data_IF_626687283560
#
_entry.id   IF_626687283560
#
_cell.length_a   1.000
_cell.length_b   1.000
_cell.length_c   1.000
_cell.angle_alpha   90.00
_cell.angle_beta   90.00
_cell.angle_gamma   90.00
#
_symmetry.space_group_name_H-M   'P 1'
#
loop_
_entity.id
_entity.type
_entity.pdbx_description
1 polymer ?
#
# COMPACT_ATOMS: atom_id res chain seq x y z
N UNK A 1 -15.15 -12.43 -92.39
CA UNK A 1 -13.54 -11.88 -91.79
C UNK A 1 -14.59 -10.54 -90.63
N UNK A 2 -14.69 -11.76 -89.04
CA UNK A 2 -14.54 -10.18 -87.84
C UNK A 2 -14.07 -11.42 -87.32
N UNK A 3 -12.85 -10.66 -86.66
CA UNK A 3 -11.91 -11.30 -85.82
C UNK A 3 -12.61 -10.69 -84.01
N UNK A 4 -12.85 -11.09 -83.41
CA UNK A 4 -13.08 -10.98 -81.97
C UNK A 4 -12.19 -11.83 -81.01
N UNK A 5 -11.45 -10.62 -80.46
CA UNK A 5 -10.20 -10.69 -79.37
C UNK A 5 -10.60 -10.99 -78.35
N UNK A 6 -10.32 -11.77 -77.68
CA UNK A 6 -10.74 -12.41 -76.63
C UNK A 6 -9.12 -12.21 -75.76
N UNK A 7 -10.12 -11.39 -74.66
CA UNK A 7 -8.67 -10.54 -73.66
C UNK A 7 -9.18 -11.82 -72.60
N UNK A 8 -7.62 -12.59 -72.29
CA UNK A 8 -7.77 -13.08 -71.21
C UNK A 8 -6.93 -12.01 -70.00
N UNK A 9 -7.74 -11.97 -68.91
CA UNK A 9 -7.72 -11.47 -68.01
C UNK A 9 -6.59 -12.45 -67.11
N UNK A 10 -5.51 -12.49 -66.85
CA UNK A 10 -4.39 -13.03 -66.32
C UNK A 10 -4.42 -12.03 -64.73
N UNK A 11 -5.43 -13.11 -64.07
CA UNK A 11 -5.39 -12.15 -63.02
C UNK A 11 -4.22 -12.21 -61.99
N UNK A 12 -3.78 -11.08 -62.22
CA UNK A 12 -2.38 -10.72 -61.34
C UNK A 12 -3.31 -10.70 -60.27
N UNK A 13 -2.77 -11.61 -59.14
CA UNK A 13 -2.77 -11.78 -57.27
C UNK A 13 -1.75 -10.56 -56.82
N UNK A 14 -3.19 -9.55 -56.89
CA UNK A 14 -2.72 -8.26 -56.38
C UNK A 14 -2.01 -8.80 -54.62
N UNK A 15 -1.05 -8.85 -53.94
CA UNK A 15 -0.90 -9.43 -52.42
C UNK A 15 -1.72 -8.42 -52.26
N UNK A 16 -2.92 -8.95 -50.80
CA UNK A 16 -3.38 -8.44 -49.86
C UNK A 16 -2.59 -7.24 -48.98
N UNK A 17 -2.17 -6.08 -49.05
CA UNK A 17 -1.61 -4.96 -48.70
C UNK A 17 -2.44 -5.61 -46.71
N UNK A 18 -1.67 -5.82 -46.23
CA UNK A 18 -2.33 -6.51 -44.69
C UNK A 18 -2.41 -7.37 -43.91
N UNK A 19 -2.29 -8.14 -44.30
CA UNK A 19 -2.75 -9.89 -43.64
C UNK A 19 -1.06 -10.49 -43.15
N UNK A 20 -0.16 -9.74 -42.85
CA UNK A 20 1.02 -10.75 -42.47
C UNK A 20 0.52 -12.14 -41.54
N UNK A 21 0.98 -12.95 -40.68
CA UNK A 21 1.26 -13.98 -40.43
C UNK A 21 1.28 -13.25 -38.86
N UNK A 22 1.70 -12.51 -38.67
CA UNK A 22 1.82 -11.56 -37.30
C UNK A 22 0.60 -10.98 -37.20
N UNK A 23 -0.11 -10.26 -37.78
CA UNK A 23 -1.53 -9.29 -37.66
C UNK A 23 -2.23 -10.11 -37.34
N UNK A 24 -2.77 -11.41 -37.87
CA UNK A 24 -3.33 -12.62 -37.99
C UNK A 24 -3.26 -13.05 -36.63
N UNK A 25 -2.02 -13.21 -35.64
CA UNK A 25 -2.01 -13.43 -34.59
C UNK A 25 -2.52 -12.51 -33.47
N UNK A 26 -1.83 -11.64 -33.59
CA UNK A 26 -2.38 -10.39 -33.33
C UNK A 26 -4.18 -10.18 -32.88
N UNK A 27 -4.63 -10.11 -34.20
CA UNK A 27 -6.37 -9.99 -34.30
C UNK A 27 -6.72 -11.22 -33.15
N UNK A 28 -5.97 -12.68 -33.55
CA UNK A 28 -6.30 -13.35 -32.95
C UNK A 28 -6.34 -13.35 -31.05
N UNK A 29 -5.17 -12.89 -30.78
CA UNK A 29 -4.86 -12.22 -29.08
C UNK A 29 -5.90 -10.83 -28.57
N UNK A 30 -6.26 -10.09 -29.51
CA UNK A 30 -7.56 -9.03 -29.33
C UNK A 30 -8.77 -9.25 -29.35
N UNK A 31 -9.01 -10.28 -30.09
CA UNK A 31 -10.31 -10.77 -29.70
C UNK A 31 -10.55 -12.36 -28.89
N UNK A 32 -9.58 -12.13 -28.40
CA UNK A 32 -9.20 -13.15 -26.75
C UNK A 32 -9.58 -14.47 -27.87
N UNK A 33 -9.06 -14.82 -28.60
CA UNK A 33 -8.91 -16.33 -28.79
C UNK A 33 -7.62 -16.85 -28.61
N UNK A 34 -7.22 -16.97 -27.35
CA UNK A 34 -5.55 -16.97 -26.87
C UNK A 34 -5.07 -18.51 -27.12
N UNK A 35 -5.79 -19.54 -27.63
CA UNK A 35 -5.65 -20.74 -27.89
C UNK A 35 -5.28 -20.77 -29.46
N UNK A 36 -6.09 -19.93 -30.61
CA UNK A 36 -5.71 -19.88 -31.77
C UNK A 36 -4.24 -18.77 -31.80
N UNK A 37 -4.37 -17.85 -31.34
CA UNK A 37 -2.95 -16.76 -30.92
C UNK A 37 -1.85 -17.89 -30.55
N UNK A 38 -1.83 -18.31 -29.43
CA UNK A 38 -0.73 -19.27 -29.26
C UNK A 38 -0.44 -20.13 -30.51
N UNK A 39 -0.74 -20.67 -31.08
CA UNK A 39 -0.88 -22.03 -32.29
C UNK A 39 -0.20 -20.76 -33.10
N UNK A 40 -0.46 -19.67 -33.32
CA UNK A 40 -0.27 -18.79 -34.98
C UNK A 40 1.14 -18.37 -34.16
N UNK A 41 1.64 -17.57 -33.08
CA UNK A 41 2.96 -17.18 -32.50
C UNK A 41 3.73 -18.43 -32.62
N UNK A 42 3.57 -19.77 -32.22
CA UNK A 42 4.54 -20.91 -32.34
C UNK A 42 4.44 -20.71 -33.66
N UNK A 43 3.89 -21.29 -34.60
CA UNK A 43 4.49 -21.49 -35.83
C UNK A 43 4.99 -19.96 -36.28
N UNK A 44 5.04 -19.07 -36.18
CA UNK A 44 6.12 -17.89 -36.57
C UNK A 44 7.01 -17.92 -35.64
N UNK A 45 7.66 -18.32 -34.54
CA UNK A 45 8.68 -18.48 -33.71
C UNK A 45 9.60 -19.50 -34.33
N UNK A 46 9.15 -20.94 -35.01
CA UNK A 46 9.57 -21.43 -35.88
C UNK A 46 10.76 -21.07 -36.93
N UNK A 47 9.62 -20.49 -37.95
CA UNK A 47 9.87 -20.03 -39.12
C UNK A 47 10.41 -18.64 -39.03
N UNK A 48 10.49 -17.91 -38.06
CA UNK A 48 10.95 -16.44 -37.72
C UNK A 48 12.44 -16.52 -37.55
N UNK A 49 12.91 -15.10 -37.86
CA UNK A 49 14.86 -14.87 -37.13
C UNK A 49 15.02 -13.05 -36.85
N UNK A 50 15.49 -13.32 -36.07
CA UNK A 50 15.63 -11.88 -35.49
C UNK A 50 14.85 -11.24 -35.07
N UNK A 51 14.20 -9.99 -35.55
CA UNK A 51 13.87 -8.94 -34.83
C UNK A 51 12.12 -10.06 -34.84
N UNK A 52 11.62 -10.10 -36.29
CA UNK A 52 10.47 -10.78 -36.95
C UNK A 52 10.12 -12.31 -35.01
N UNK A 53 11.21 -12.80 -35.30
CA UNK A 53 11.08 -13.69 -34.10
C UNK A 53 10.93 -13.19 -32.90
N UNK A 54 11.71 -11.83 -32.34
CA UNK A 54 11.17 -11.18 -31.10
C UNK A 54 9.82 -11.22 -31.23
N UNK A 55 9.44 -10.23 -32.00
CA UNK A 55 7.93 -9.67 -31.85
C UNK A 55 6.93 -11.06 -31.54
N UNK A 56 7.38 -12.55 -32.39
CA UNK A 56 6.43 -13.59 -32.21
C UNK A 56 6.59 -13.63 -30.66
N UNK A 57 7.76 -14.09 -30.17
CA UNK A 57 8.12 -14.26 -29.10
C UNK A 57 7.40 -13.53 -28.13
N UNK A 58 7.17 -11.92 -28.01
CA UNK A 58 6.39 -11.59 -27.17
C UNK A 58 5.16 -11.51 -27.35
N UNK A 59 4.71 -11.75 -28.40
CA UNK A 59 2.79 -12.29 -28.42
C UNK A 59 3.14 -13.75 -27.81
N UNK A 60 3.79 -14.91 -28.25
CA UNK A 60 3.51 -15.66 -27.18
C UNK A 60 3.47 -15.72 -26.10
N UNK A 61 4.37 -15.06 -25.44
CA UNK A 61 4.87 -15.05 -23.82
C UNK A 61 3.16 -13.93 -23.89
N UNK A 62 3.04 -12.76 -24.27
CA UNK A 62 1.71 -12.31 -23.61
C UNK A 62 0.62 -13.09 -24.20
N UNK A 63 0.52 -14.12 -24.70
CA UNK A 63 -0.87 -15.04 -25.09
C UNK A 63 -0.33 -16.32 -23.56
N UNK A 64 0.94 -16.72 -23.84
CA UNK A 64 0.95 -17.75 -22.45
C UNK A 64 0.36 -17.09 -20.82
N UNK A 65 1.08 -16.02 -20.92
CA UNK A 65 0.40 -15.27 -19.43
C UNK A 65 -0.41 -15.09 -19.45
N UNK A 66 -1.83 -14.59 -20.58
CA UNK A 66 -3.28 -14.55 -20.52
C UNK A 66 -4.03 -15.94 -20.50
N UNK A 67 -3.12 -17.03 -20.35
CA UNK A 67 -3.77 -18.37 -20.19
C UNK A 67 -2.86 -19.19 -19.15
N UNK A 68 -2.64 -17.98 -18.29
CA UNK A 68 -1.91 -18.36 -16.91
C UNK A 68 -1.07 -19.74 -16.94
N UNK A 69 -0.34 -19.62 -17.89
CA UNK A 69 0.71 -20.21 -18.20
C UNK A 69 1.90 -19.60 -17.97
N UNK A 70 2.74 -19.21 -16.44
CA UNK A 70 2.82 -17.94 -15.99
C UNK A 70 4.90 -18.67 -16.35
N UNK A 71 5.11 -20.10 -16.32
CA UNK A 71 6.18 -20.37 -16.88
C UNK A 71 6.90 -20.58 -17.99
N UNK A 72 5.66 -20.52 -18.91
CA UNK A 72 6.00 -20.53 -20.65
C UNK A 72 6.07 -19.40 -20.73
N UNK A 73 5.25 -18.23 -20.43
CA UNK A 73 5.56 -16.81 -20.68
C UNK A 73 6.66 -16.17 -20.04
N UNK A 74 7.51 -16.70 -19.11
CA UNK A 74 9.00 -15.96 -18.85
C UNK A 74 9.84 -16.72 -19.85
N UNK A 75 9.76 -17.75 -19.84
CA UNK A 75 10.75 -18.20 -20.82
C UNK A 75 10.41 -17.69 -21.96
N UNK A 76 9.64 -17.31 -22.63
CA UNK A 76 9.62 -16.75 -24.00
C UNK A 76 10.04 -14.87 -23.60
N UNK A 77 9.82 -14.50 -22.19
CA UNK A 77 10.10 -13.19 -22.60
C UNK A 77 12.06 -13.37 -22.27
N UNK A 78 12.42 -14.24 -21.58
CA UNK A 78 13.48 -14.80 -21.57
C UNK A 78 14.85 -15.37 -22.97
N UNK A 79 13.95 -15.78 -23.47
CA UNK A 79 14.31 -16.04 -25.06
C UNK A 79 14.94 -14.42 -25.42
N UNK A 80 13.56 -13.45 -25.38
CA UNK A 80 13.76 -12.48 -25.96
C UNK A 80 14.76 -11.62 -25.42
N UNK A 81 15.00 -11.86 -24.31
CA UNK A 81 16.58 -10.55 -23.61
C UNK A 81 17.70 -11.24 -23.96
N UNK A 82 18.05 -12.52 -23.90
CA UNK A 82 18.76 -13.50 -24.07
C UNK A 82 19.80 -12.94 -25.36
N UNK A 83 18.93 -12.49 -26.50
CA UNK A 83 18.89 -12.10 -27.93
C UNK A 83 19.29 -10.66 -28.08
N UNK A 84 19.19 -9.72 -27.32
CA UNK A 84 19.92 -8.48 -26.94
C UNK A 84 19.27 -7.42 -28.56
N UNK A 85 17.60 -7.96 -28.23
CA UNK A 85 17.24 -6.58 -29.15
C UNK A 85 16.93 -5.66 -29.15
N UNK A 86 16.01 -4.67 -30.10
CA UNK A 86 16.41 -3.36 -30.10
C UNK A 86 15.64 -2.67 -28.72
N UNK A 87 16.13 -1.64 -28.63
CA UNK A 87 15.37 -1.16 -27.21
C UNK A 87 13.67 -1.01 -26.92
N UNK A 88 12.69 -1.06 -27.94
CA UNK A 88 11.58 -1.01 -27.62
C UNK A 88 10.83 -2.20 -27.73
N UNK A 89 11.69 -3.57 -28.03
CA UNK A 89 11.26 -4.44 -27.40
C UNK A 89 11.74 -5.07 -26.38
N UNK A 90 13.28 -4.86 -26.23
CA UNK A 90 13.94 -5.26 -24.92
C UNK A 90 13.11 -4.92 -23.91
N UNK A 91 12.17 -3.41 -23.74
CA UNK A 91 11.34 -2.54 -22.58
C UNK A 91 10.34 -3.52 -22.61
N UNK A 92 9.96 -3.71 -23.86
CA UNK A 92 8.60 -4.38 -23.17
C UNK A 92 8.84 -5.94 -22.76
N UNK A 93 9.87 -6.88 -23.15
CA UNK A 93 10.22 -8.12 -22.68
C UNK A 93 10.13 -7.90 -21.13
N UNK A 94 10.94 -6.81 -21.10
CA UNK A 94 11.33 -6.38 -19.20
C UNK A 94 10.03 -6.32 -18.67
N UNK A 95 9.15 -5.58 -19.21
CA UNK A 95 7.40 -4.81 -18.85
C UNK A 95 7.29 -6.24 -18.38
N UNK A 96 6.46 -7.36 -19.44
CA UNK A 96 6.08 -8.54 -19.31
C UNK A 96 5.64 -9.04 -18.48
N UNK A 97 7.87 -9.75 -18.37
CA UNK A 97 8.38 -10.47 -17.61
C UNK A 97 7.98 -10.19 -16.20
N UNK A 98 7.96 -8.94 -16.12
CA UNK A 98 7.68 -7.65 -14.37
C UNK A 98 6.10 -8.57 -14.11
N UNK A 99 5.51 -8.21 -15.32
CA UNK A 99 4.24 -8.73 -14.90
C UNK A 99 4.16 -9.94 -14.19
N UNK A 100 4.84 -11.04 -15.00
CA UNK A 100 4.45 -12.78 -14.81
C UNK A 100 5.35 -12.83 -13.47
N UNK A 101 6.39 -12.16 -13.20
CA UNK A 101 7.22 -12.23 -11.47
C UNK A 101 6.01 -11.96 -10.82
N UNK A 102 5.15 -10.90 -10.57
CA UNK A 102 4.20 -10.38 -9.84
C UNK A 102 2.91 -11.02 -9.45
N UNK A 103 2.76 -12.18 -10.60
CA UNK A 103 1.79 -13.19 -10.19
C UNK A 103 2.49 -14.46 -10.01
N UNK A 104 3.71 -14.54 -9.90
CA UNK A 104 4.36 -15.27 -8.96
C UNK A 104 4.93 -15.35 -7.61
N UNK A 105 4.50 -14.37 -7.18
CA UNK A 105 4.67 -13.39 -5.94
C UNK A 105 5.71 -13.27 -5.88
N UNK A 106 6.68 -12.88 -6.87
CA UNK A 106 8.27 -12.43 -6.73
C UNK A 106 8.33 -11.11 -6.93
N UNK A 107 8.04 -9.95 -5.68
CA UNK A 107 7.58 -8.56 -5.99
C UNK A 107 9.42 -8.01 -6.11
N UNK A 108 10.25 -8.54 -5.66
CA UNK A 108 11.59 -7.86 -6.06
C UNK A 108 12.15 -8.44 -7.31
N UNK A 109 12.27 -9.59 -7.93
CA UNK A 109 12.75 -9.53 -8.83
C UNK A 109 11.67 -8.73 -10.28
N UNK A 110 10.41 -8.57 -10.00
CA UNK A 110 9.56 -7.87 -10.79
C UNK A 110 9.42 -6.22 -10.70
N UNK A 111 10.56 -5.89 -9.71
CA UNK A 111 10.47 -4.35 -9.36
C UNK A 111 11.69 -3.48 -10.44
N UNK A 112 12.91 -4.86 -10.19
CA UNK A 112 14.23 -5.12 -11.34
C UNK A 112 13.71 -4.86 -12.46
N UNK A 113 12.76 -5.62 -13.14
CA UNK A 113 12.41 -5.96 -14.32
C UNK A 113 11.68 -4.48 -14.85
N UNK A 114 10.59 -4.01 -13.83
CA UNK A 114 9.75 -3.13 -14.41
C UNK A 114 10.75 -1.95 -14.66
N UNK A 115 12.38 -1.57 -13.64
CA UNK A 115 12.80 -0.77 -13.24
C UNK A 115 13.57 -0.75 -14.71
N UNK A 116 14.46 -1.69 -15.17
CA UNK A 116 14.96 -2.15 -16.37
C UNK A 116 13.91 -1.31 -17.45
N UNK A 117 12.94 -1.87 -18.10
CA UNK A 117 12.10 -1.39 -19.08
C UNK A 117 11.64 0.20 -18.81
N UNK A 118 11.98 0.77 -17.71
CA UNK A 118 11.65 1.97 -17.92
C UNK A 118 12.96 3.05 -18.32
N UNK A 119 14.21 2.43 -18.09
CA UNK A 119 15.53 2.79 -18.02
C UNK A 119 15.58 2.64 -19.74
N UNK A 120 15.30 1.24 -20.17
CA UNK A 120 15.69 0.82 -21.68
C UNK A 120 14.89 1.61 -22.54
N UNK A 121 13.63 1.63 -22.34
CA UNK A 121 12.64 2.60 -23.08
C UNK A 121 12.50 4.05 -22.32
N UNK A 122 12.83 5.09 -21.93
CA UNK A 122 12.28 6.10 -21.53
C UNK A 122 10.94 7.05 -22.40
N UNK A 123 10.98 6.82 -23.63
CA UNK A 123 9.64 7.33 -24.62
C UNK A 123 8.69 6.27 -24.66
N UNK A 124 8.98 5.33 -23.92
CA UNK A 124 8.28 3.87 -24.22
C UNK A 124 6.46 4.11 -23.42
N UNK A 125 5.43 4.14 -24.26
CA UNK A 125 3.69 4.23 -23.70
C UNK A 125 3.68 3.37 -22.64
N UNK A 126 4.39 2.15 -22.23
CA UNK A 126 4.23 1.14 -21.49
C UNK A 126 4.71 2.08 -20.03
N UNK A 127 5.50 3.09 -19.64
CA UNK A 127 6.00 3.93 -18.29
C UNK A 127 5.01 3.95 -17.28
N UNK A 128 3.60 4.61 -17.36
CA UNK A 128 2.50 4.66 -17.25
C UNK A 128 2.49 3.44 -16.16
N UNK A 129 2.26 2.35 -17.06
CA UNK A 129 1.58 0.63 -16.62
C UNK A 129 2.81 0.59 -15.80
N UNK A 130 4.22 0.53 -16.14
CA UNK A 130 5.59 0.23 -15.31
C UNK A 130 5.22 0.92 -14.23
N UNK A 131 5.50 1.91 -13.57
CA UNK A 131 5.00 2.54 -12.52
C UNK A 131 4.23 2.34 -11.86
N UNK A 132 2.87 2.23 -12.39
CA UNK A 132 1.86 1.44 -11.33
C UNK A 132 1.85 -0.01 -10.99
N UNK A 133 3.02 -0.74 -11.73
CA UNK A 133 2.90 -2.29 -11.21
C UNK A 133 4.14 -2.17 -10.09
N UNK A 134 5.14 -1.05 -10.56
CA UNK A 134 6.72 -0.78 -9.48
C UNK A 134 5.66 -0.21 -7.98
N UNK A 135 4.61 0.28 -8.00
CA UNK A 135 3.61 0.58 -7.01
C UNK A 135 3.60 -0.26 -6.24
N UNK A 136 2.66 -1.43 -7.20
CA UNK A 136 2.43 -2.39 -6.37
C UNK A 136 3.14 -3.22 -5.65
N UNK A 137 4.00 -3.60 -6.38
CA UNK A 137 5.23 -4.03 -6.32
C UNK A 137 6.34 -3.82 -5.36
N UNK A 138 6.67 -2.52 -5.02
CA UNK A 138 6.80 -1.38 -3.95
C UNK A 138 5.80 -2.08 -2.56
N UNK A 139 4.82 -1.50 -2.50
CA UNK A 139 3.45 -2.09 -1.46
C UNK A 139 3.54 -3.53 -1.10
N UNK A 140 3.91 -4.36 -2.24
CA UNK A 140 4.09 -6.16 -1.64
C UNK A 140 5.20 -5.91 -0.88
N UNK A 141 6.19 -5.38 -1.16
CA UNK A 141 7.39 -4.87 -0.05
C UNK A 141 7.21 -4.85 1.52
N UNK A 142 6.08 -4.05 1.16
CA UNK A 142 5.92 -3.04 2.84
C UNK A 142 6.67 -1.84 2.40
N UNK A 143 7.31 -1.14 1.75
CA UNK A 143 7.72 0.03 0.78
C UNK A 143 7.06 0.67 1.03
N UNK A 144 6.04 1.08 1.24
CA UNK A 144 4.45 2.05 1.21
C UNK A 144 4.94 3.66 0.69
N UNK A 145 6.02 3.98 1.54
CA UNK A 145 6.39 5.59 0.86
C UNK A 145 7.05 5.52 -0.74
N UNK A 146 7.98 4.26 -0.90
CA UNK A 146 7.87 4.06 -2.29
C UNK A 146 6.92 4.10 -3.06
N UNK A 147 6.16 3.27 -3.15
CA UNK A 147 4.89 2.92 -3.77
C UNK A 147 3.97 4.15 -3.71
N UNK A 148 3.98 4.76 -2.61
CA UNK A 148 2.93 6.61 -2.81
C UNK A 148 4.19 6.95 -3.73
N UNK A 149 5.33 7.57 -3.70
CA UNK A 149 5.93 7.93 -4.65
C UNK A 149 5.44 7.88 -6.04
N UNK A 150 5.96 6.19 -6.78
CA UNK A 150 5.43 6.21 -7.86
C UNK A 150 4.09 6.30 -8.37
N UNK A 151 2.87 6.13 -7.67
CA UNK A 151 1.75 6.39 -7.89
C UNK A 151 1.67 8.12 -8.09
N UNK A 152 1.94 8.69 -7.42
CA UNK A 152 2.59 10.17 -7.61
C UNK A 152 2.62 10.62 -8.85
N UNK A 153 3.51 9.87 -9.05
CA UNK A 153 4.95 9.94 -10.34
C UNK A 153 3.95 9.87 -11.72
N UNK A 154 3.18 9.00 -11.26
CA UNK A 154 2.02 8.18 -12.80
C UNK A 154 1.15 9.63 -12.80
N UNK A 155 0.75 9.43 -11.69
CA UNK A 155 -0.83 10.55 -11.59
C UNK A 155 0.18 12.03 -12.35
N UNK A 156 0.59 12.69 -11.66
CA UNK A 156 0.99 13.77 -12.09
C UNK A 156 1.99 13.76 -13.86
N UNK A 157 2.50 12.51 -13.55
CA UNK A 157 3.49 12.47 -15.04
C UNK A 157 3.04 12.16 -16.35
N UNK A 158 1.90 11.49 -15.99
CA UNK A 158 0.74 10.94 -17.56
C UNK A 158 -0.49 10.77 -16.76
N UNK A 159 -0.55 11.96 -16.81
CA UNK A 159 -2.30 12.00 -16.78
C UNK A 159 -3.43 11.76 -17.63
N UNK A 160 -3.09 11.51 -18.74
CA UNK A 160 -3.75 11.01 -19.35
C UNK A 160 -3.75 8.93 -19.14
N UNK A 161 -3.30 8.83 -19.11
CA UNK A 161 -3.28 7.35 -19.07
C UNK A 161 -4.52 6.33 -18.01
N UNK A 162 -4.65 5.18 -19.11
CA UNK A 162 -5.50 4.87 -18.27
C UNK A 162 -5.35 3.97 -16.83
N UNK A 163 -4.77 3.64 -16.15
CA UNK A 163 -4.10 3.79 -14.65
C UNK A 163 -3.81 4.42 -13.51
N UNK A 164 -4.70 5.88 -14.65
CA UNK A 164 -4.13 7.20 -13.26
C UNK A 164 -5.48 7.15 -12.14
N UNK A 165 -6.89 6.59 -12.97
CA UNK A 165 -7.78 6.03 -11.70
C UNK A 165 -7.61 5.14 -10.84
N UNK A 166 -6.83 3.99 -11.42
CA UNK A 166 -6.26 2.93 -10.84
C UNK A 166 -5.38 3.39 -9.62
N UNK A 167 -4.53 4.20 -10.23
CA UNK A 167 -3.08 5.26 -9.20
C UNK A 167 -3.59 5.53 -7.98
N UNK A 168 -5.29 6.28 -7.95
CA UNK A 168 -5.45 7.03 -6.85
C UNK A 168 -5.90 6.52 -6.08
N UNK A 169 -6.71 5.61 -6.53
CA UNK A 169 -7.46 4.64 -5.53
C UNK A 169 -6.50 4.04 -4.77
N UNK A 170 -5.36 3.09 -4.85
CA UNK A 170 -4.06 2.60 -4.78
C UNK A 170 -3.73 3.53 -3.78
N UNK A 171 -2.84 5.01 -3.67
CA UNK A 171 -2.49 5.79 -3.12
C UNK A 171 -3.43 6.07 -1.91
N UNK A 172 -4.80 5.82 -2.01
CA UNK A 172 -5.94 6.33 -0.99
C UNK A 172 -6.32 5.02 -0.32
N UNK A 173 -6.24 4.08 -0.58
CA UNK A 173 -5.81 2.73 -0.02
C UNK A 173 -4.52 2.91 0.82
N UNK A 174 -3.70 3.10 0.62
CA UNK A 174 -2.08 3.09 1.21
C UNK A 174 -2.09 4.06 2.30
N UNK A 175 -2.67 5.53 2.05
CA UNK A 175 -3.22 6.68 3.28
C UNK A 175 -3.65 6.11 4.13
N UNK A 176 -5.04 5.06 3.44
CA UNK A 176 -5.94 5.21 4.76
C UNK A 176 -5.23 4.10 5.53
N UNK A 177 -4.67 3.41 5.58
CA UNK A 177 -4.20 2.12 6.43
C UNK A 177 -3.47 3.00 7.51
N UNK A 178 -2.68 3.38 6.79
CA UNK A 178 -1.50 4.10 7.04
C UNK A 178 -1.87 5.13 8.31
N UNK A 179 -3.26 5.98 8.11
CA UNK A 179 -4.47 6.74 9.15
C UNK A 179 -4.65 5.53 10.13
N UNK A 180 -4.96 4.52 9.97
CA UNK A 180 -5.37 3.55 10.60
C UNK A 180 -4.53 3.50 12.11
N UNK A 181 -3.00 2.78 10.85
CA UNK A 181 -2.17 2.01 12.07
C UNK A 181 -1.88 2.79 13.27
N UNK A 182 -1.78 4.76 12.95
CA UNK A 182 -1.13 5.78 13.47
C UNK A 182 -2.58 6.19 14.38
N UNK A 183 -3.81 5.68 14.52
CA UNK A 183 -5.11 5.68 15.27
C UNK A 183 -4.99 4.54 15.94
N UNK A 184 -4.71 3.54 15.32
CA UNK A 184 -4.84 2.39 16.66
C UNK A 184 -3.56 2.30 17.68
N UNK A 185 -2.83 2.68 17.02
CA UNK A 185 -1.59 3.05 18.32
C UNK A 185 -1.59 4.31 18.93
N UNK A 186 -2.17 5.06 18.84
CA UNK A 186 -2.47 6.10 19.87
C UNK A 186 -3.57 6.21 20.53
N UNK A 187 -4.84 5.05 20.08
CA UNK A 187 -5.66 4.49 20.82
C UNK A 187 -5.27 3.31 22.29
N UNK A 188 -3.96 2.10 21.53
CA UNK A 188 -3.71 1.71 22.73
C UNK A 188 -2.66 2.48 23.80
N UNK A 189 -2.19 3.21 23.31
CA UNK A 189 -1.48 4.88 24.16
C UNK A 189 -1.97 4.63 25.05
N UNK A 190 -3.08 5.15 25.02
CA UNK A 190 -4.33 5.95 25.64
C UNK A 190 -4.74 5.53 26.67
N UNK A 191 -5.32 4.29 26.47
CA UNK A 191 -6.04 3.27 27.08
C UNK A 191 -5.25 3.05 27.97
N UNK A 192 -3.57 2.41 28.08
CA UNK A 192 -2.25 2.02 28.55
C UNK A 192 -2.63 3.34 29.99
N UNK A 193 -2.28 4.06 29.04
CA UNK A 193 -1.75 5.18 30.53
C UNK A 193 -3.16 5.51 31.35
N UNK A 194 -4.47 5.61 30.91
CA UNK A 194 -5.42 5.84 31.56
C UNK A 194 -5.82 4.17 32.54
N UNK A 195 -5.53 3.16 32.17
CA UNK A 195 -5.70 2.29 33.32
C UNK A 195 -4.62 2.34 34.19
N UNK A 196 -3.18 2.33 33.83
CA UNK A 196 -1.75 2.95 34.71
C UNK A 196 -2.60 3.84 35.88
N UNK A 197 -3.11 5.03 35.48
CA UNK A 197 -3.62 6.27 36.09
C UNK A 197 -4.81 5.51 37.49
N UNK A 198 -5.81 5.05 37.02
CA UNK A 198 -6.62 4.71 37.59
C UNK A 198 -6.46 3.36 38.77
N UNK A 199 -5.01 2.47 38.49
CA UNK A 199 -4.48 1.50 39.41
C UNK A 199 -3.67 2.46 40.52
N UNK A 200 -3.18 3.61 39.61
CA UNK A 200 -2.46 4.15 40.73
C UNK A 200 -3.04 4.95 42.40
N UNK A 201 -4.32 5.63 41.77
CA UNK A 201 -5.28 6.07 42.17
C UNK A 201 -5.99 4.97 43.44
N UNK A 202 -6.52 3.93 42.67
CA UNK A 202 -7.05 2.88 43.65
C UNK A 202 -6.13 2.44 44.48
N UNK A 203 -4.62 2.71 44.46
CA UNK A 203 -3.46 2.48 45.72
C UNK A 203 -3.32 3.27 46.58
N UNK A 204 -3.47 4.48 45.75
CA UNK A 204 -3.31 5.55 47.08
C UNK A 204 -5.12 5.68 47.62
N UNK A 205 -5.68 5.52 46.95
CA UNK A 205 -7.09 4.99 47.99
C UNK A 205 -7.07 4.32 49.15
N UNK A 206 -6.64 3.17 48.80
CA UNK A 206 -6.31 1.94 49.58
C UNK A 206 -5.74 2.70 50.65
N UNK A 207 -4.18 3.43 50.67
CA UNK A 207 -3.56 3.99 51.99
C UNK A 207 -3.93 4.88 52.37
N UNK A 208 -5.01 5.90 51.76
CA UNK A 208 -5.72 6.85 52.84
C UNK A 208 -6.76 5.82 53.68
N UNK A 209 -7.15 5.30 53.05
CA UNK A 209 -8.25 4.15 54.32
C UNK A 209 -7.69 3.96 55.40
N UNK A 210 -6.37 2.78 55.21
CA UNK A 210 -5.71 2.28 55.55
C UNK A 210 -5.08 3.70 57.04
N UNK A 211 -4.54 4.70 56.92
CA UNK A 211 -4.03 5.56 57.72
C UNK A 211 -5.11 6.40 59.06
N UNK A 212 -6.68 6.79 57.82
CA UNK A 212 -7.53 6.78 58.75
C UNK A 212 -7.89 6.36 59.36
N UNK A 213 -8.18 4.76 59.47
CA UNK A 213 -8.43 3.98 60.41
C UNK A 213 -6.94 3.47 61.20
N UNK A 214 -5.97 3.93 61.17
CA UNK A 214 -4.85 3.98 62.27
C UNK A 214 -5.06 5.23 62.87
N UNK A 215 -5.08 5.93 62.35
CA UNK A 215 -5.55 7.94 63.07
C UNK A 215 -6.42 7.56 63.94
N UNK A 216 -7.69 6.91 63.59
CA UNK A 216 -8.91 6.83 64.36
C UNK A 216 -8.55 5.46 65.47
N UNK A 217 -7.71 4.78 65.69
CA UNK A 217 -7.42 4.19 66.99
C UNK A 217 -6.37 5.11 67.80
N UNK A 218 -5.78 5.55 67.24
CA UNK A 218 -4.82 6.92 68.23
C UNK A 218 -5.94 7.84 68.91
N UNK A 219 -6.95 8.05 68.19
CA UNK A 219 -7.46 9.16 69.00
C UNK A 219 -8.53 8.59 70.25
N UNK A 220 -9.23 7.38 69.85
CA UNK A 220 -9.48 6.38 70.80
C UNK A 220 -8.39 6.49 72.34
N UNK A 221 -7.47 6.16 71.36
CA UNK A 221 -6.35 6.38 73.12
C UNK A 221 -6.05 7.69 73.47
N UNK A 222 -6.30 8.65 73.09
CA UNK A 222 -6.53 10.21 73.89
C UNK A 222 -5.64 10.84 73.55
N UNK A 223 -5.43 11.20 71.76
CA UNK A 223 -4.62 12.23 71.81
C UNK A 223 -5.54 13.10 70.46
N UNK A 224 -5.94 14.45 70.61
CA UNK A 224 -7.51 14.89 70.09
C UNK A 224 -7.52 15.49 69.02
N UNK A 225 -5.83 16.24 68.87
CA UNK A 225 -6.84 17.38 68.06
C UNK A 225 -5.63 17.15 66.59
N UNK A 226 -4.38 17.50 66.40
CA UNK A 226 -3.96 16.91 64.88
C UNK A 226 -4.24 15.84 64.15
N UNK A 227 -4.66 14.74 64.86
CA UNK A 227 -5.10 13.74 64.17
C UNK A 227 -6.40 14.06 63.38
N UNK A 228 -7.43 14.79 64.35
CA UNK A 228 -8.72 14.96 63.74
C UNK A 228 -8.50 15.73 62.25
N UNK A 229 -7.59 16.86 62.53
CA UNK A 229 -7.57 17.36 61.31
C UNK A 229 -6.66 16.95 60.02
N UNK A 230 -5.89 15.75 60.26
CA UNK A 230 -5.03 14.71 59.39
C UNK A 230 -6.74 14.03 59.11
N UNK A 231 -7.74 13.13 59.52
CA UNK A 231 -8.32 12.59 59.33
C UNK A 231 -9.53 13.25 58.13
N UNK A 232 -9.80 14.92 58.49
CA UNK A 232 -10.78 15.47 58.03
C UNK A 232 -9.66 15.79 56.36
N UNK A 233 -8.88 16.39 56.04
CA UNK A 233 -8.13 16.42 55.01
C UNK A 233 -8.09 15.01 54.61
N UNK A 234 -7.32 13.95 55.06
CA UNK A 234 -7.26 12.71 54.47
C UNK A 234 -8.73 12.34 53.53
N UNK A 235 -9.83 12.65 54.16
CA UNK A 235 -11.17 12.11 54.11
C UNK A 235 -11.41 13.23 52.63
N UNK A 236 -11.13 14.32 52.97
CA UNK A 236 -11.79 15.23 51.62
C UNK A 236 -10.39 14.86 50.30
N UNK A 237 -9.03 13.99 50.20
CA UNK A 237 -7.87 13.69 49.95
C UNK A 237 -8.72 12.34 48.83
N UNK A 238 -9.68 11.88 49.42
CA UNK A 238 -10.17 10.32 49.28
C UNK A 238 -11.04 10.60 48.19
N UNK A 239 -12.21 11.41 48.82
CA UNK A 239 -13.21 12.14 48.08
C UNK A 239 -12.77 12.46 46.76
N UNK A 240 -11.68 12.78 46.41
CA UNK A 240 -11.13 13.71 45.31
C UNK A 240 -10.21 12.81 44.43
N UNK A 241 -9.86 11.48 44.80
CA UNK A 241 -9.16 10.58 44.27
C UNK A 241 -10.69 9.69 43.57
N UNK A 242 -11.74 9.09 44.21
CA UNK A 242 -12.39 8.89 43.94
C UNK A 242 -13.35 9.47 42.76
N UNK A 243 -13.30 10.63 42.96
CA UNK A 243 -14.12 11.09 41.94
C UNK A 243 -13.65 11.60 40.31
N UNK A 244 -11.96 11.15 40.66
CA UNK A 244 -11.81 11.14 39.57
C UNK A 244 -11.12 10.18 38.82
N UNK A 245 -11.15 8.99 39.55
CA UNK A 245 -11.48 7.59 39.12
C UNK A 245 -12.72 7.59 37.97
N UNK A 246 -14.00 7.77 38.57
CA UNK A 246 -15.32 8.00 38.08
C UNK A 246 -15.62 9.01 37.21
N UNK A 247 -14.61 9.73 36.63
CA UNK A 247 -14.70 10.73 35.55
C UNK A 247 -13.81 9.49 34.77
N UNK A 248 -12.55 9.29 34.73
CA UNK A 248 -11.77 8.66 34.00
C UNK A 248 -12.95 7.33 33.73
N UNK A 249 -13.30 6.61 34.67
CA UNK A 249 -13.98 5.51 34.35
C UNK A 249 -15.52 5.96 32.99
N UNK A 250 -16.12 7.02 33.48
CA UNK A 250 -17.25 7.64 32.30
C UNK A 250 -16.39 8.27 31.15
N UNK A 251 -15.32 8.78 31.05
CA UNK A 251 -14.74 8.95 29.48
C UNK A 251 -14.38 7.88 28.77
N UNK A 252 -13.48 6.66 28.99
CA UNK A 252 -13.46 5.19 28.69
C UNK A 252 -14.81 4.57 28.42
N UNK A 253 -15.98 4.74 29.43
CA UNK A 253 -17.50 4.27 28.55
C UNK A 253 -17.75 4.98 27.64
N UNK A 254 -18.13 5.82 27.07
CA UNK A 254 -18.40 7.13 26.67
C UNK A 254 -18.32 7.31 25.11
N UNK A 255 -17.11 6.82 25.01
CA UNK A 255 -15.96 6.77 23.62
C UNK A 255 -16.10 6.05 22.41
N UNK A 256 -17.24 5.14 22.63
CA UNK A 256 -17.55 4.00 21.83
C UNK A 256 -17.69 5.07 20.20
N UNK A 257 -18.05 5.67 19.45
CA UNK A 257 -18.73 6.26 18.69
C UNK A 257 -17.95 7.48 17.74
N UNK A 258 -17.33 8.16 18.57
CA UNK A 258 -16.97 9.37 17.67
C UNK A 258 -15.51 9.82 17.79
N UNK A 259 -14.54 9.06 16.70
CA UNK A 259 -13.22 8.93 16.90
C UNK A 259 -12.30 9.87 16.35
N UNK A 260 -12.79 11.04 15.71
CA UNK A 260 -11.53 11.41 14.15
C UNK A 260 -11.39 12.95 14.94
N UNK A 261 -12.69 13.58 15.26
CA UNK A 261 -12.20 14.68 15.77
C UNK A 261 -11.79 15.27 17.10
N UNK A 262 -12.21 14.47 17.96
CA UNK A 262 -12.77 14.13 19.75
C UNK A 262 -10.94 13.54 19.58
N UNK A 263 -10.22 12.73 18.74
CA UNK A 263 -8.70 12.26 19.09
C UNK A 263 -7.89 13.31 18.79
N UNK A 264 -7.82 14.22 17.46
CA UNK A 264 -6.87 15.59 17.38
C UNK A 264 -7.20 16.44 18.38
N UNK A 265 -8.49 16.33 19.19
CA UNK A 265 -8.40 17.33 19.95
C UNK A 265 -7.90 16.93 21.18
N UNK A 266 -7.82 15.80 21.53
CA UNK A 266 -7.33 15.46 22.64
C UNK A 266 -5.57 15.36 22.85
N UNK A 267 -5.34 14.86 21.75
CA UNK A 267 -3.70 15.21 20.84
C UNK A 267 -2.89 16.61 21.64
N UNK A 268 -3.91 17.32 20.76
CA UNK A 268 -3.59 18.66 21.05
C UNK A 268 -3.11 19.00 22.24
N UNK A 269 -4.68 18.83 23.05
CA UNK A 269 -4.59 19.46 24.80
C UNK A 269 -3.53 18.54 25.52
N UNK A 270 -3.50 17.46 25.16
CA UNK A 270 -2.24 16.16 26.00
C UNK A 270 -0.76 17.04 25.39
N UNK A 271 -0.36 17.56 24.46
CA UNK A 271 1.12 18.19 23.96
C UNK A 271 1.10 19.21 24.54
N UNK A 272 -0.22 20.58 24.76
CA UNK A 272 -0.03 21.77 25.23
C UNK A 272 0.02 21.08 26.87
N UNK A 273 -0.53 20.34 27.58
CA UNK A 273 -0.79 20.03 28.77
C UNK A 273 1.09 19.54 29.18
N UNK A 274 2.02 18.40 28.16
CA UNK A 274 3.15 18.32 28.63
C UNK A 274 4.14 19.32 28.53
N UNK A 275 3.88 19.90 27.69
CA UNK A 275 4.74 20.97 27.68
C UNK A 275 4.91 22.36 28.90
N UNK A 276 3.62 22.33 29.05
CA UNK A 276 3.53 23.05 30.40
C UNK A 276 3.83 22.69 31.62
N UNK A 277 3.73 21.16 31.83
CA UNK A 277 4.22 20.73 32.69
C UNK A 277 6.05 20.48 33.17
N UNK A 278 6.54 20.64 31.77
CA UNK A 278 8.06 20.21 31.88
C UNK A 278 8.46 22.18 31.74
N UNK A 279 7.50 23.02 31.09
CA UNK A 279 8.36 24.15 31.45
C UNK A 279 8.10 24.56 33.11
N UNK A 280 6.78 24.11 33.83
CA UNK A 280 6.78 24.07 35.11
C UNK A 280 8.07 23.56 35.79
N UNK A 281 8.32 22.22 35.65
CA UNK A 281 9.29 21.26 36.67
C UNK A 281 10.45 22.08 35.61
N UNK A 282 10.82 22.80 35.07
CA UNK A 282 12.10 23.41 34.71
C UNK A 282 12.34 24.62 35.72
N UNK A 283 11.07 25.74 35.73
CA UNK A 283 11.63 26.86 36.62
C UNK A 283 11.00 26.52 37.97
N UNK A 284 10.64 24.84 38.42
CA UNK A 284 10.26 24.71 39.53
C UNK A 284 10.98 23.21 40.81
N UNK A 285 11.46 22.89 39.75
CA UNK A 285 12.66 22.10 40.49
C UNK A 285 13.87 22.34 40.55
N UNK A 286 14.60 22.72 41.75
CA UNK A 286 15.68 22.57 41.66
C UNK A 286 16.61 21.16 41.62
N UNK A 287 17.46 21.13 40.75
CA UNK A 287 18.17 19.51 40.90
C UNK A 287 18.45 19.00 42.52
#
# INVERSE_FOLDING_TARGET
MKLWAVLVFIGLAFPVWGQTPLTEAERAYDSGDFITALKLFQGLVEHSQGLEKGEALLGKGKTSFALLDNAKAEAAFDEILESRPPAPLQSLAEYWKGRVLLTQNHPNAALAQFAASVQTDPQSREIPNALFWMADASTALGQYEAAGNLYNRLIHGYPYSYKVEAAKYRLAVLDMEARENKLLNVLRWANIEALNAADEYQRREKAYQKEILDLQKQLIDGAGGEAQAAILSLKKDLARARAKIDDLEAQLKGKGHDTRETLDNLREKALSLKAFFLDWRLVHEKP
#
